data_IF_613772167100
#
_entry.id   IF_613772167100
#
_cell.length_a   1.000
_cell.length_b   1.000
_cell.length_c   1.000
_cell.angle_alpha   90.00
_cell.angle_beta   90.00
_cell.angle_gamma   90.00
#
_symmetry.space_group_name_H-M   'P 1'
#
loop_
_entity.id
_entity.type
_entity.pdbx_description
1 polymer ?
#
# COMPACT_ATOMS: atom_id res chain seq x y z
N UNK A 1 0.76 -2.37 -2.39
CA UNK A 1 1.04 -1.47 -1.18
C UNK A 1 2.26 -1.89 -0.36
N UNK A 2 1.81 -2.94 0.22
CA UNK A 2 2.82 -3.66 1.64
C UNK A 2 4.46 -4.35 0.83
N UNK A 3 4.44 -4.32 -0.34
CA UNK A 3 5.73 -4.14 -0.82
C UNK A 3 6.65 -3.06 -0.87
N UNK A 4 5.35 -1.78 -1.69
CA UNK A 4 5.96 -0.58 -1.40
C UNK A 4 6.38 0.28 -0.25
N UNK A 5 5.62 -0.21 0.84
CA UNK A 5 6.13 0.40 2.16
C UNK A 5 6.94 -0.21 2.99
N UNK A 6 7.23 -1.61 2.53
CA UNK A 6 8.01 -2.45 3.12
C UNK A 6 7.53 -3.37 4.70
N UNK A 7 6.15 -3.49 4.03
CA UNK A 7 5.65 -3.96 5.21
C UNK A 7 5.38 -5.71 5.07
N UNK A 8 6.90 -6.49 5.18
CA UNK A 8 7.11 -7.43 4.38
C UNK A 8 8.08 -7.90 5.12
N UNK A 9 8.19 -9.51 5.91
CA UNK A 9 9.39 -9.45 6.64
C UNK A 9 10.53 -10.01 5.82
N UNK A 10 11.67 -9.71 5.29
CA UNK A 10 12.84 -10.05 4.95
C UNK A 10 13.58 -11.46 4.83
N UNK A 11 12.94 -12.03 3.61
CA UNK A 11 13.40 -13.23 3.76
C UNK A 11 12.14 -14.29 4.68
N UNK A 12 11.18 -13.49 4.93
CA UNK A 12 10.05 -14.43 5.21
C UNK A 12 8.94 -13.94 4.09
N UNK A 13 7.38 -13.90 4.48
CA UNK A 13 6.46 -13.46 3.94
C UNK A 13 6.65 -13.40 2.21
N UNK A 14 7.47 -12.30 1.98
CA UNK A 14 7.54 -12.67 0.20
C UNK A 14 8.91 -13.55 -0.82
N UNK A 15 9.37 -14.53 0.50
CA UNK A 15 10.12 -15.26 0.33
C UNK A 15 9.48 -16.66 -0.43
N UNK A 16 8.67 -16.55 -1.17
CA UNK A 16 7.84 -17.49 -2.55
C UNK A 16 8.73 -17.92 -4.00
N UNK A 17 8.23 -19.19 -4.40
CA UNK A 17 8.57 -19.68 -5.72
C UNK A 17 8.23 -18.27 -7.04
N UNK A 18 6.77 -18.10 -6.46
CA UNK A 18 5.84 -16.91 -7.32
C UNK A 18 5.09 -16.59 -6.56
N UNK A 19 5.20 -14.85 -6.45
CA UNK A 19 4.44 -13.85 -6.04
C UNK A 19 2.82 -13.68 -7.24
N UNK A 20 1.88 -14.32 -6.72
CA UNK A 20 0.63 -14.07 -7.77
C UNK A 20 0.24 -12.88 -7.04
N UNK A 21 0.10 -12.26 -6.63
CA UNK A 21 -0.37 -10.88 -6.02
C UNK A 21 0.60 -9.61 -5.99
N UNK A 22 1.89 -10.15 -6.41
CA UNK A 22 2.56 -8.84 -6.13
C UNK A 22 2.38 -7.67 -6.63
N UNK A 23 1.75 -7.88 -7.76
CA UNK A 23 1.10 -6.29 -8.54
C UNK A 23 -1.06 -6.22 -8.18
N UNK A 24 -0.78 -6.51 -6.99
CA UNK A 24 -2.34 -6.26 -6.71
C UNK A 24 -2.57 -5.29 -5.86
N UNK A 25 -2.63 -3.88 -5.73
CA UNK A 25 -2.86 -3.20 -4.47
C UNK A 25 -4.09 -3.76 -3.29
N UNK A 26 -3.59 -3.46 -2.21
CA UNK A 26 -4.58 -3.71 -1.26
C UNK A 26 -6.26 -3.30 -1.16
N UNK A 27 -6.04 -2.38 -1.55
CA UNK A 27 -7.97 -1.75 -2.07
C UNK A 27 -8.16 -2.37 -2.96
N UNK A 28 -7.16 -2.58 -3.92
CA UNK A 28 -8.00 -3.79 -5.03
C UNK A 28 -8.39 -4.75 -4.87
N UNK A 29 -8.02 -5.47 -3.51
CA UNK A 29 -7.48 -7.25 -2.95
C UNK A 29 -9.11 -6.71 -2.60
N UNK A 30 -9.55 -6.27 -2.13
CA UNK A 30 -10.87 -5.50 -0.88
C UNK A 30 -11.90 -5.60 -1.62
N UNK A 31 -11.72 -5.12 -2.72
CA UNK A 31 -12.74 -5.10 -4.32
C UNK A 31 -13.13 -6.20 -4.45
N UNK A 32 -11.97 -7.30 -5.31
CA UNK A 32 -12.07 -8.47 -5.52
C UNK A 32 -13.02 -9.84 -4.91
N UNK A 33 -12.31 -9.54 -3.32
CA UNK A 33 -13.05 -10.41 -2.44
C UNK A 33 -14.51 -9.63 -2.24
N UNK A 34 -14.51 -8.48 -1.88
CA UNK A 34 -16.56 -8.35 -2.09
C UNK A 34 -17.16 -8.61 -3.26
N UNK A 35 -16.39 -8.88 -4.16
CA UNK A 35 -17.42 -9.00 -5.63
C UNK A 35 -17.61 -10.62 -5.67
N UNK A 36 -16.65 -11.28 -5.10
CA UNK A 36 -16.14 -12.65 -5.07
C UNK A 36 -17.93 -12.94 -3.85
N UNK A 37 -17.43 -12.45 -2.66
CA UNK A 37 -18.76 -12.63 -1.16
C UNK A 37 -20.43 -12.29 -1.92
N UNK A 38 -20.23 -11.43 -3.05
CA UNK A 38 -21.30 -11.27 -3.78
C UNK A 38 -21.95 -11.93 -4.59
N UNK A 39 -21.13 -12.33 -5.44
CA UNK A 39 -21.12 -13.23 -6.54
C UNK A 39 -21.74 -15.04 -6.22
N UNK A 40 -21.14 -15.58 -4.81
CA UNK A 40 -21.21 -16.21 -3.58
C UNK A 40 -22.67 -16.36 -2.99
N UNK A 41 -23.11 -15.05 -2.63
CA UNK A 41 -24.25 -14.68 -2.09
C UNK A 41 -25.33 -15.17 -3.34
N UNK A 42 -25.05 -14.41 -4.52
CA UNK A 42 -25.87 -14.58 -5.45
C UNK A 42 -26.54 -15.94 -6.06
N UNK A 43 -25.57 -16.85 -5.48
CA UNK A 43 -25.38 -18.41 -5.91
C UNK A 43 -25.96 -19.33 -4.87
N UNK A 44 -26.44 -18.61 -4.06
CA UNK A 44 -26.52 -19.13 -2.82
C UNK A 44 -25.88 -19.80 -2.23
N UNK A 45 -24.40 -19.77 -2.03
CA UNK A 45 -23.15 -19.94 -1.49
C UNK A 45 -23.16 -19.24 -0.01
N UNK A 46 -24.32 -18.91 0.75
CA UNK A 46 -24.44 -17.99 1.89
C UNK A 46 -22.98 -17.89 3.26
N UNK A 47 -23.11 -19.57 3.28
CA UNK A 47 -21.96 -19.70 4.43
C UNK A 47 -20.68 -19.15 4.28
N UNK A 48 -20.47 -19.24 2.39
CA UNK A 48 -18.55 -18.67 2.12
C UNK A 48 -18.95 -17.19 1.80
N UNK A 49 -19.89 -16.79 0.88
CA UNK A 49 -20.43 -15.32 1.27
C UNK A 49 -20.05 -14.58 2.91
N UNK A 50 -20.79 -15.36 3.61
CA UNK A 50 -20.46 -14.66 5.20
C UNK A 50 -19.16 -14.61 6.01
N UNK A 51 -18.14 -15.63 5.49
CA UNK A 51 -16.78 -16.05 5.90
C UNK A 51 -16.06 -14.58 4.85
N UNK A 52 -16.51 -14.35 3.40
CA UNK A 52 -15.49 -13.68 3.02
C UNK A 52 -15.62 -12.29 3.47
N UNK A 53 -17.56 -11.69 3.90
CA UNK A 53 -17.44 -11.03 4.38
C UNK A 53 -17.23 -10.58 6.02
N UNK A 54 -16.94 -11.50 6.73
CA UNK A 54 -16.30 -11.13 7.79
C UNK A 54 -14.80 -10.82 7.36
N UNK A 55 -14.12 -11.82 6.86
CA UNK A 55 -12.84 -11.44 6.48
C UNK A 55 -12.46 -9.84 6.05
N UNK A 56 -13.42 -9.62 5.22
CA UNK A 56 -13.17 -7.84 5.19
C UNK A 56 -13.49 -6.95 5.97
N UNK A 57 -14.35 -7.41 6.91
CA UNK A 57 -14.66 -6.88 8.62
C UNK A 57 -13.44 -6.78 9.35
N UNK A 58 -12.71 -7.55 9.30
CA UNK A 58 -11.12 -7.82 10.17
C UNK A 58 -10.26 -6.65 9.80
N UNK A 59 -9.88 -6.01 11.16
CA UNK A 59 -8.84 -5.12 10.70
C UNK A 59 -7.85 -5.63 10.26
N UNK A 60 -6.77 -4.97 9.36
CA UNK A 60 -5.37 -5.29 8.53
C UNK A 60 -4.52 -4.87 10.13
N UNK A 61 -3.98 -6.57 10.81
CA UNK A 61 -2.83 -6.16 11.38
C UNK A 61 -1.83 -6.89 11.44
N UNK A 62 -0.44 -6.37 11.51
CA UNK A 62 0.79 -7.20 11.73
C UNK A 62 0.59 -8.78 12.40
N UNK A 63 0.83 -9.57 11.09
CA UNK A 63 0.78 -11.17 11.59
C UNK A 63 1.29 -12.22 12.66
N UNK A 64 2.79 -10.98 13.18
CA UNK A 64 3.98 -11.34 13.88
C UNK A 64 3.76 -10.99 15.21
N UNK A 65 2.44 -10.10 15.24
CA UNK A 65 2.50 -9.58 16.78
C UNK A 65 1.85 -10.49 17.41
N UNK A 66 1.76 -11.63 19.01
CA UNK A 66 1.38 -11.91 19.46
C UNK A 66 0.08 -11.33 20.00
N UNK A 67 -1.22 -11.45 19.90
CA UNK A 67 -2.40 -10.81 20.43
C UNK A 67 -2.44 -10.93 21.91
N UNK A 68 -2.47 -9.21 22.55
CA UNK A 68 -2.42 -9.05 24.22
C UNK A 68 -3.72 -9.64 24.62
N UNK A 69 -3.81 -10.53 25.96
CA UNK A 69 -5.40 -10.72 26.06
C UNK A 69 -6.22 -10.87 24.98
N UNK A 70 -5.93 -11.66 23.93
CA UNK A 70 -6.83 -11.91 22.93
C UNK A 70 -7.69 -10.60 22.08
N UNK A 71 -7.05 -9.29 22.33
CA UNK A 71 -6.87 -8.08 21.44
C UNK A 71 -6.07 -7.98 20.65
N UNK A 72 -6.00 -7.20 19.36
CA UNK A 72 -5.01 -6.87 18.39
C UNK A 72 -4.34 -5.36 18.81
N UNK A 73 -3.45 -6.03 19.30
CA UNK A 73 -2.80 -4.92 20.25
C UNK A 73 -2.38 -3.61 19.62
N UNK A 74 -2.42 -3.71 17.53
CA UNK A 74 -1.92 -3.06 16.46
C UNK A 74 -2.56 -3.15 15.80
N UNK A 75 -3.08 -2.18 15.06
CA UNK A 75 -3.84 -2.22 13.96
C UNK A 75 -3.11 -1.69 12.83
N UNK A 76 -2.23 -2.23 11.60
CA UNK A 76 -1.33 -1.77 10.58
C UNK A 76 -1.86 -0.25 9.91
N UNK A 77 -2.96 0.10 9.98
CA UNK A 77 -3.07 1.20 9.53
C UNK A 77 -3.35 2.56 10.52
N UNK A 78 -3.22 1.92 11.68
CA UNK A 78 -2.94 3.18 12.49
C UNK A 78 -1.24 3.67 12.64
N UNK A 79 -0.54 2.54 12.05
CA UNK A 79 1.15 3.00 11.61
C UNK A 79 1.60 3.43 10.69
N UNK A 80 0.67 2.87 9.41
CA UNK A 80 1.15 3.52 8.24
C UNK A 80 0.14 4.58 7.61
N UNK A 81 -1.26 4.52 7.89
CA UNK A 81 -2.23 5.21 7.22
C UNK A 81 -2.83 4.41 6.25
N UNK A 82 -3.88 5.39 5.88
CA UNK A 82 -5.05 4.34 5.00
C UNK A 82 -4.28 3.88 3.75
N UNK A 83 -4.58 2.52 3.43
CA UNK A 83 -4.37 2.05 2.16
C UNK A 83 -4.52 2.65 0.49
N UNK A 84 -5.82 3.24 0.90
CA UNK A 84 -6.09 4.02 -0.17
C UNK A 84 -5.46 5.45 -0.67
N UNK A 85 -4.72 5.81 0.41
CA UNK A 85 -3.90 7.19 0.17
C UNK A 85 -2.29 6.81 -0.72
N UNK A 86 -1.97 5.45 0.45
CA UNK A 86 -1.22 5.01 -0.28
C UNK A 86 -1.38 4.09 -1.92
N UNK A 87 -2.13 3.84 -1.86
CA UNK A 87 -2.09 3.36 -3.15
C UNK A 87 -2.39 4.24 -4.38
N UNK A 88 -2.94 5.17 -3.87
CA UNK A 88 -2.78 6.26 -4.82
C UNK A 88 -1.32 6.92 -5.40
N UNK A 89 -1.07 7.50 -3.89
CA UNK A 89 0.76 7.50 -4.15
C UNK A 89 1.44 7.00 -5.02
N UNK A 90 1.33 5.51 -4.88
CA UNK A 90 2.12 4.42 -5.52
C UNK A 90 1.89 5.05 -6.58
N UNK A 91 0.66 4.60 -7.07
CA UNK A 91 -0.29 4.45 -8.91
C UNK A 91 0.53 5.83 -9.48
N UNK A 92 0.26 7.19 -8.64
CA UNK A 92 0.68 8.27 -9.21
C UNK A 92 2.58 8.30 -8.89
N UNK A 93 3.38 7.86 -8.24
CA UNK A 93 4.57 7.99 -8.26
C UNK A 93 5.17 7.40 -9.58
N UNK A 94 5.04 5.68 -9.33
CA UNK A 94 5.21 4.58 -10.58
C UNK A 94 4.73 4.98 -12.07
N UNK A 95 3.61 4.37 -12.14
CA UNK A 95 2.49 4.93 -13.14
C UNK A 95 2.86 6.46 -14.02
N UNK A 96 2.38 7.23 -13.45
CA UNK A 96 2.45 8.46 -13.90
C UNK A 96 3.83 9.15 -13.75
N UNK A 97 4.82 8.98 -12.82
CA UNK A 97 5.52 9.50 -12.77
C UNK A 97 6.27 11.22 -12.15
N UNK A 98 4.32 11.28 -11.18
CA UNK A 98 4.78 12.19 -10.51
C UNK A 98 5.83 12.87 -9.29
N UNK A 99 5.96 14.12 -9.52
CA UNK A 99 6.96 14.48 -8.32
C UNK A 99 5.78 14.63 -7.13
N UNK A 100 6.00 14.40 -5.72
CA UNK A 100 5.72 14.32 -4.94
C UNK A 100 4.73 15.40 -4.71
N UNK A 101 5.00 17.02 -5.02
CA UNK A 101 4.14 18.04 -4.94
C UNK A 101 3.00 17.81 -6.06
N UNK A 102 3.07 17.49 -6.94
CA UNK A 102 2.23 17.22 -7.69
C UNK A 102 1.16 15.95 -7.48
N UNK A 103 1.55 14.74 -6.60
CA UNK A 103 0.90 13.84 -5.99
C UNK A 103 0.03 14.32 -4.93
N UNK A 104 0.40 15.17 -4.02
CA UNK A 104 0.17 15.77 -2.89
C UNK A 104 -1.45 16.91 -3.67
N UNK A 105 -1.25 17.29 -4.35
CA UNK A 105 -2.18 18.21 -5.28
C UNK A 105 -3.57 17.37 -5.81
N UNK A 106 -2.65 16.25 -6.48
CA UNK A 106 -3.84 15.62 -7.07
C UNK A 106 -4.96 14.74 -5.98
N UNK A 107 -4.21 14.52 -4.61
CA UNK A 107 -4.41 13.86 -3.55
C UNK A 107 -5.65 14.80 -3.01
N UNK A 108 -5.23 16.30 -2.50
CA UNK A 108 -6.06 16.84 -1.90
C UNK A 108 -7.96 17.02 -2.65
N UNK A 109 -7.52 17.27 -4.61
CA UNK A 109 -8.57 16.61 -5.25
C UNK A 109 -9.30 15.58 -4.85
N UNK A 110 -8.81 14.79 -4.96
CA UNK A 110 -9.25 13.13 -5.19
C UNK A 110 -10.00 12.37 -3.56
N UNK A 111 -9.40 13.50 -2.47
CA UNK A 111 -10.19 12.65 -1.61
C UNK A 111 -10.62 14.03 -0.37
N UNK A 112 -10.78 15.42 -1.11
CA UNK A 112 -11.67 16.59 -0.92
C UNK A 112 -12.90 16.11 0.22
N UNK A 113 -12.86 16.19 1.59
CA UNK A 113 -13.93 15.99 2.29
C UNK A 113 -13.77 14.76 2.81
N UNK A 114 -12.78 13.94 2.86
CA UNK A 114 -12.16 12.43 3.50
C UNK A 114 -10.76 13.22 4.20
N UNK A 115 -9.58 13.56 3.56
CA UNK A 115 -8.78 13.68 4.47
C UNK A 115 -8.28 15.33 4.32
N UNK A 116 -8.13 16.04 5.15
CA UNK A 116 -7.35 17.33 5.16
C UNK A 116 -6.30 17.25 4.68
N UNK A 117 -5.51 18.27 4.11
CA UNK A 117 -4.16 18.49 3.23
C UNK A 117 -3.05 18.20 4.44
N UNK A 118 -3.09 18.46 5.32
CA UNK A 118 -2.29 17.92 6.17
C UNK A 118 -1.90 16.40 6.73
N UNK A 119 -3.14 16.03 6.89
CA UNK A 119 -2.73 14.17 6.92
C UNK A 119 -2.24 13.70 6.08
N UNK A 120 -3.03 14.00 4.45
CA UNK A 120 -2.73 14.09 2.86
C UNK A 120 -0.99 14.37 2.88
N UNK A 121 -0.38 15.26 3.43
CA UNK A 121 1.18 15.36 3.06
C UNK A 121 2.06 14.69 4.68
N UNK A 122 1.57 14.47 5.86
CA UNK A 122 2.02 13.83 6.34
C UNK A 122 2.44 12.19 6.18
N UNK A 123 1.27 11.79 5.48
CA UNK A 123 1.17 10.36 5.01
C UNK A 123 1.92 10.26 3.59
N UNK A 124 2.20 11.00 2.68
CA UNK A 124 2.30 11.30 1.54
C UNK A 124 4.09 11.13 1.75
N UNK A 125 4.53 11.79 3.38
CA UNK A 125 5.83 12.05 3.28
C UNK A 125 6.36 10.77 3.86
N UNK A 126 5.65 10.14 5.31
CA UNK A 126 5.69 8.83 5.37
C UNK A 126 6.06 7.44 4.12
N UNK A 127 5.15 7.43 3.02
CA UNK A 127 4.80 6.92 2.37
C UNK A 127 5.81 7.10 1.71
N UNK A 128 6.44 8.31 1.10
CA UNK A 128 7.85 8.62 -0.14
C UNK A 128 9.22 7.91 1.25
N UNK A 129 9.46 8.68 2.41
CA UNK A 129 10.38 7.70 3.07
C UNK A 129 10.67 6.00 3.17
N UNK A 130 9.07 5.59 3.46
CA UNK A 130 9.09 4.22 3.36
C UNK A 130 9.81 3.42 2.19
N UNK A 131 8.83 4.24 0.81
CA UNK A 131 9.21 3.87 -0.36
C UNK A 131 10.71 3.93 -0.85
N UNK A 132 11.43 4.39 -0.62
CA UNK A 132 13.00 4.52 -0.32
C UNK A 132 14.00 3.34 0.40
N UNK A 133 13.61 3.82 1.94
CA UNK A 133 14.67 3.12 2.84
C UNK A 133 14.17 1.43 2.81
N UNK A 134 12.62 1.18 1.77
CA UNK A 134 12.78 -0.59 2.28
C UNK A 134 12.82 -0.90 1.01
N UNK A 135 13.25 -0.41 -0.12
CA UNK A 135 13.76 -0.76 -1.58
C UNK A 135 14.42 -2.07 -1.40
N UNK A 136 15.38 -1.83 -0.61
CA UNK A 136 16.38 -3.49 -0.82
C UNK A 136 15.59 -5.06 -0.40
N UNK A 137 14.25 -4.99 0.29
CA UNK A 137 12.85 -5.86 -0.04
C UNK A 137 12.83 -6.20 -1.59
N UNK A 138 12.65 -5.30 -1.73
CA UNK A 138 12.06 -4.87 -3.70
C UNK A 138 12.98 -6.12 -4.34
N UNK A 139 15.02 -5.79 -4.15
CA UNK A 139 15.18 -6.63 -4.70
C UNK A 139 15.43 -8.19 -5.04
N UNK A 140 14.53 -8.60 -3.93
CA UNK A 140 14.63 -10.29 -3.97
C UNK A 140 13.23 -11.06 -4.25
N UNK A 141 12.53 -9.85 -4.89
CA UNK A 141 10.71 -10.35 -4.93
C UNK A 141 11.34 -11.77 -5.99
N UNK A 142 10.33 -12.48 -5.85
CA UNK A 142 9.95 -13.76 -6.99
C UNK A 142 9.46 -12.91 -8.08
N UNK A 143 9.52 -13.94 -8.91
CA UNK A 143 8.73 -13.83 -9.99
C UNK A 143 7.05 -13.71 -9.72
N UNK A 144 6.66 -13.08 -10.78
CA UNK A 144 4.85 -13.00 -10.19
C UNK A 144 4.13 -12.53 -11.66
N UNK A 145 2.86 -12.44 -11.72
CA UNK A 145 2.38 -11.78 -12.93
C UNK A 145 1.94 -10.25 -12.67
N UNK A 146 2.12 -9.60 -13.82
CA UNK A 146 1.54 -8.33 -13.75
C UNK A 146 0.16 -8.15 -14.13
N UNK A 147 -0.41 -8.06 -12.82
CA UNK A 147 -2.19 -7.88 -12.82
C UNK A 147 -2.60 -6.71 -13.24
N UNK A 148 -2.21 -5.38 -13.02
CA UNK A 148 -2.98 -3.72 -13.48
C UNK A 148 -1.56 -3.56 -13.91
N UNK A 149 -1.63 -2.13 -14.10
CA UNK A 149 -0.61 -1.16 -14.73
C UNK A 149 0.23 -0.62 -13.75
N UNK A 150 0.58 -0.83 -12.41
CA UNK A 150 1.95 -0.81 -11.77
C UNK A 150 2.10 -2.27 -11.08
N UNK A 151 3.87 -2.72 -11.31
CA UNK A 151 4.36 -3.49 -10.63
C UNK A 151 5.80 -2.85 -10.17
N UNK A 152 6.41 -3.32 -8.60
CA UNK A 152 7.72 -3.05 -7.95
C UNK A 152 8.67 -3.88 -8.02
N UNK A 153 8.19 -5.29 -9.46
CA UNK A 153 9.39 -6.50 -9.87
C UNK A 153 10.45 -5.61 -10.47
N UNK A 154 11.65 -5.95 -9.65
CA UNK A 154 13.00 -5.21 -10.26
C UNK A 154 13.38 -5.78 -11.14
N UNK A 155 12.72 -7.25 -11.99
CA UNK A 155 12.99 -7.94 -13.40
C UNK A 155 12.06 -7.26 -14.60
N UNK A 156 10.85 -6.34 -13.83
CA UNK A 156 10.17 -5.83 -15.10
C UNK A 156 10.10 -4.25 -14.85
N UNK A 157 9.12 -3.58 -14.54
CA UNK A 157 8.38 -2.15 -14.88
C UNK A 157 9.33 -1.53 -13.59
N UNK A 158 10.07 -1.55 -12.70
CA UNK A 158 10.65 -0.60 -11.42
C UNK A 158 11.95 -1.32 -11.26
N UNK A 159 13.18 -0.74 -11.40
CA UNK A 159 14.50 -1.15 -10.86
C UNK A 159 14.53 0.18 -10.17
N UNK A 160 15.02 0.11 -9.21
CA UNK A 160 15.97 1.79 -8.23
C UNK A 160 16.83 0.66 -7.27
N UNK A 161 18.00 0.91 -7.41
CA UNK A 161 19.15 1.01 -6.42
C UNK A 161 18.89 1.01 -4.99
N UNK A 162 19.19 0.30 -4.16
CA UNK A 162 18.45 -0.32 -2.02
C UNK A 162 19.03 1.30 -1.75
N UNK A 163 20.33 1.89 -2.62
CA UNK A 163 20.61 3.04 -1.86
C UNK A 163 20.10 4.33 -1.81
N UNK A 164 19.27 4.07 -3.10
CA UNK A 164 18.40 5.61 -3.34
C UNK A 164 17.94 6.71 -2.44
N UNK A 165 18.28 8.15 -2.94
CA UNK A 165 18.25 8.70 -1.85
C UNK A 165 16.76 9.32 -2.16
N UNK A 166 15.56 9.15 -1.19
CA UNK A 166 14.44 9.88 -0.86
C UNK A 166 14.94 11.59 -0.75
N UNK A 167 16.23 12.11 -0.77
CA UNK A 167 16.22 13.28 -0.16
C UNK A 167 15.39 14.70 -1.00
N UNK A 168 15.90 14.63 -2.33
CA UNK A 168 15.18 15.44 -3.30
C UNK A 168 13.14 15.55 -2.78
N UNK A 169 12.91 14.26 -3.11
CA UNK A 169 11.70 13.86 -2.58
C UNK A 169 10.95 14.49 -1.44
N UNK A 170 11.84 14.57 -0.58
CA UNK A 170 11.49 15.17 0.87
C UNK A 170 11.59 16.47 1.07
N UNK A 171 12.95 17.28 0.87
CA UNK A 171 12.68 18.57 0.23
C UNK A 171 12.17 19.46 -0.11
N UNK A 172 11.50 18.46 -1.06
CA UNK A 172 10.21 19.49 -1.88
C UNK A 172 8.89 19.08 -1.13
N UNK A 173 8.22 18.43 -0.70
CA UNK A 173 7.66 18.08 0.68
C UNK A 173 7.94 19.32 1.61
N UNK A 174 8.41 19.56 2.16
CA UNK A 174 9.32 20.71 3.67
C UNK A 174 8.99 21.65 2.79
N UNK A 175 9.05 21.74 1.57
CA UNK A 175 9.16 23.31 0.86
C UNK A 175 7.51 23.51 0.82
N UNK A 176 6.60 22.55 0.62
CA UNK A 176 5.37 22.68 0.04
C UNK A 176 4.99 22.76 1.84
N UNK A 177 5.20 21.87 2.69
CA UNK A 177 4.82 22.53 4.15
C UNK A 177 4.56 23.75 4.80
N UNK A 178 6.21 24.60 4.36
CA UNK A 178 5.74 25.71 4.67
C UNK A 178 5.61 26.84 3.89
N UNK A 179 4.64 26.84 2.89
CA UNK A 179 3.74 27.17 1.83
C UNK A 179 2.50 27.25 2.18
N UNK A 180 2.10 26.22 3.32
CA UNK A 180 1.04 26.02 3.17
C UNK A 180 0.31 26.09 4.65
N UNK A 181 1.42 26.77 5.58
CA UNK A 181 1.54 27.19 6.82
C UNK A 181 1.72 28.44 7.14
#
# INVERSE_FOLDING_TARGET
SELALGFATYNGDHMSMYGVNASVPKTLVRHIVRRRAETCRDAGKTALADALFDILATPVSPELLPPKDGVISQVTEQIVGPYELHDFFLYHMVRMGCRPAKIFRLACCAFAGEYDAETILSWLRMFVRRFFAQQFKRTCLPDGPKVGSVTLSPRSDFRMPSDASAKSYLDELENLKKTLA
#
